data_IF_496449355840
#
_entry.id   IF_496449355840
#
_cell.length_a   1.000
_cell.length_b   1.000
_cell.length_c   1.000
_cell.angle_alpha   90.00
_cell.angle_beta   90.00
_cell.angle_gamma   90.00
#
_symmetry.space_group_name_H-M   'P 1'
#
loop_
_entity.id
_entity.type
_entity.pdbx_description
1 polymer ?
#
# COMPACT_ATOMS: atom_id res chain seq x y z
N UNK A 1 13.48 -2.18 -14.78
CA UNK A 1 14.27 -2.50 -13.55
C UNK A 1 13.42 -3.09 -12.66
N UNK A 2 12.43 -4.26 -12.97
CA UNK A 2 11.89 -5.19 -12.04
C UNK A 2 12.50 -6.27 -12.33
N UNK A 3 13.02 -7.11 -11.25
CA UNK A 3 13.64 -8.59 -10.81
C UNK A 3 12.62 -9.82 -11.51
N UNK A 4 11.30 -9.02 -11.49
CA UNK A 4 10.56 -10.17 -12.40
C UNK A 4 11.10 -10.26 -13.95
N UNK A 5 11.20 -8.97 -14.36
CA UNK A 5 11.45 -9.28 -15.94
C UNK A 5 12.67 -10.53 -16.24
N UNK A 6 13.01 -11.00 -15.94
CA UNK A 6 13.96 -12.20 -16.23
C UNK A 6 12.51 -13.56 -16.42
N UNK A 7 11.65 -13.43 -16.01
CA UNK A 7 10.60 -14.56 -16.10
C UNK A 7 10.16 -14.59 -17.60
N UNK A 8 9.81 -16.21 -17.89
CA UNK A 8 8.88 -16.43 -18.90
C UNK A 8 7.95 -16.30 -18.45
N UNK A 9 6.40 -14.96 -18.33
CA UNK A 9 5.35 -15.34 -17.27
C UNK A 9 4.40 -16.03 -18.43
N UNK A 10 3.09 -16.47 -18.10
CA UNK A 10 1.84 -16.99 -18.19
C UNK A 10 0.93 -15.61 -18.36
N UNK A 11 0.76 -14.46 -17.44
CA UNK A 11 0.26 -13.35 -17.26
C UNK A 11 1.13 -12.90 -16.70
N UNK A 12 0.62 -11.06 -16.75
CA UNK A 12 1.55 -9.83 -16.14
C UNK A 12 0.56 -9.32 -15.27
N UNK A 13 1.21 -8.39 -14.53
CA UNK A 13 0.25 -7.40 -13.91
C UNK A 13 1.42 -6.29 -13.23
N UNK A 14 0.60 -5.10 -13.51
CA UNK A 14 1.31 -3.86 -13.25
C UNK A 14 0.17 -3.34 -11.98
N UNK A 15 0.39 -2.94 -11.20
CA UNK A 15 -0.61 -2.78 -9.79
C UNK A 15 -0.88 -1.36 -9.83
N UNK A 16 -0.59 -0.07 -9.52
CA UNK A 16 -0.13 1.10 -9.30
C UNK A 16 1.11 1.77 -9.97
N UNK A 17 0.97 3.05 -10.67
CA UNK A 17 2.17 3.68 -11.01
C UNK A 17 2.50 5.12 -10.29
N UNK A 18 3.16 5.30 -8.94
CA UNK A 18 3.36 6.60 -8.54
C UNK A 18 5.15 6.81 -8.41
N UNK A 19 5.13 7.80 -7.96
CA UNK A 19 6.58 8.22 -8.14
C UNK A 19 7.19 7.72 -6.93
N UNK A 20 8.37 6.70 -7.07
CA UNK A 20 9.41 6.42 -6.09
C UNK A 20 10.11 5.72 -6.92
N UNK A 21 11.04 5.64 -6.60
CA UNK A 21 13.07 4.90 -6.88
C UNK A 21 12.91 6.12 -7.83
N UNK A 22 12.73 7.41 -7.57
CA UNK A 22 12.50 8.73 -8.64
C UNK A 22 14.66 8.37 -9.60
N UNK A 23 15.43 7.73 -8.54
CA UNK A 23 16.88 8.07 -9.00
C UNK A 23 16.98 7.37 -9.99
N UNK A 24 16.12 6.01 -10.05
CA UNK A 24 16.98 5.05 -11.18
C UNK A 24 15.52 4.61 -11.82
N UNK A 25 14.35 5.09 -11.53
CA UNK A 25 12.93 4.54 -12.45
C UNK A 25 12.80 6.38 -13.33
N UNK A 26 13.42 7.46 -12.92
CA UNK A 26 13.28 8.65 -13.83
C UNK A 26 12.43 9.29 -13.01
N UNK A 27 11.68 10.91 -13.31
CA UNK A 27 11.33 11.39 -12.32
C UNK A 27 9.88 11.93 -12.95
N UNK A 28 9.00 11.41 -13.95
CA UNK A 28 7.78 11.19 -14.09
C UNK A 28 7.63 10.09 -14.58
N UNK A 29 6.05 10.31 -14.21
CA UNK A 29 5.36 8.89 -14.04
C UNK A 29 5.12 8.07 -15.33
N UNK A 30 5.23 9.13 -16.42
CA UNK A 30 5.87 8.12 -17.83
C UNK A 30 7.00 7.41 -17.87
N UNK A 31 7.95 8.26 -17.35
CA UNK A 31 9.39 7.06 -17.58
C UNK A 31 9.34 5.72 -16.36
N UNK A 32 8.68 6.33 -15.24
CA UNK A 32 8.64 5.01 -14.53
C UNK A 32 7.38 3.94 -15.03
N UNK A 33 6.43 4.09 -15.98
CA UNK A 33 5.41 3.32 -16.56
C UNK A 33 6.27 2.74 -17.55
N UNK A 34 7.35 2.86 -18.43
CA UNK A 34 8.16 2.93 -18.98
C UNK A 34 8.80 1.63 -18.90
N UNK A 35 9.76 1.76 -17.61
CA UNK A 35 10.47 0.80 -16.45
C UNK A 35 9.78 -0.28 -16.45
N UNK A 36 8.71 0.18 -15.84
CA UNK A 36 7.77 -1.18 -15.50
C UNK A 36 7.30 -2.05 -16.24
N UNK A 37 6.61 -1.46 -17.79
CA UNK A 37 6.31 -1.90 -18.90
C UNK A 37 7.19 -2.95 -19.25
N UNK A 38 8.40 -2.57 -18.63
CA UNK A 38 9.43 -3.77 -19.37
C UNK A 38 8.87 -5.54 -19.12
N UNK A 39 8.10 -5.85 -17.91
CA UNK A 39 7.46 -7.27 -17.95
C UNK A 39 6.91 -7.31 -18.70
N UNK A 40 5.54 -6.29 -20.07
CA UNK A 40 5.14 -6.99 -20.76
C UNK A 40 5.85 -7.76 -21.95
N UNK A 41 5.33 -9.16 -22.46
CA UNK A 41 6.01 -10.05 -23.00
C UNK A 41 5.32 -10.31 -24.31
N UNK A 42 5.75 -11.02 -25.36
CA UNK A 42 4.72 -11.05 -26.53
C UNK A 42 3.89 -12.03 -26.82
N UNK A 43 2.97 -11.66 -26.77
CA UNK A 43 1.30 -12.18 -26.65
C UNK A 43 0.73 -12.60 -25.45
N UNK A 44 1.14 -12.15 -24.38
CA UNK A 44 1.13 -12.98 -23.11
C UNK A 44 0.42 -11.56 -22.54
N UNK A 45 -0.95 -12.28 -21.79
CA UNK A 45 -1.79 -10.79 -21.32
C UNK A 45 -1.54 -10.30 -19.93
N UNK A 46 -1.81 -9.21 -20.05
CA UNK A 46 -1.53 -8.10 -18.77
C UNK A 46 -2.89 -7.47 -18.12
N UNK A 47 -2.65 -7.63 -16.64
CA UNK A 47 -4.06 -7.00 -16.13
C UNK A 47 -3.59 -5.37 -15.04
N UNK A 48 -3.61 -4.57 -15.63
CA UNK A 48 -3.38 -2.92 -14.80
C UNK A 48 -4.51 -3.01 -13.91
N UNK A 49 -3.47 -2.62 -12.49
CA UNK A 49 -4.12 -1.92 -11.53
C UNK A 49 -5.62 -0.49 -11.94
N UNK A 50 -5.70 0.25 -11.17
CA UNK A 50 -5.72 1.85 -11.01
C UNK A 50 -4.73 2.48 -11.26
N UNK A 51 -4.24 2.63 -12.69
CA UNK A 51 -3.43 3.67 -13.37
C UNK A 51 -3.60 5.39 -13.61
N UNK A 52 -3.22 5.75 -13.41
CA UNK A 52 -3.59 7.33 -14.14
C UNK A 52 -3.11 7.35 -14.93
N UNK A 53 -3.99 8.27 -16.26
CA UNK A 53 -4.21 8.30 -17.40
C UNK A 53 -3.05 8.15 -18.07
N UNK A 54 -1.96 8.69 -17.65
CA UNK A 54 -0.53 9.41 -18.51
C UNK A 54 0.64 8.28 -18.68
N UNK A 55 0.46 7.41 -17.41
CA UNK A 55 1.07 6.46 -17.12
C UNK A 55 0.18 5.27 -18.16
N UNK A 56 -0.92 5.05 -18.16
CA UNK A 56 -1.43 4.17 -18.33
C UNK A 56 -1.57 4.01 -20.17
N UNK A 57 -1.20 5.65 -20.60
CA UNK A 57 -1.19 5.83 -21.84
C UNK A 57 0.27 4.89 -22.76
N UNK A 58 1.21 5.21 -21.93
CA UNK A 58 2.27 4.74 -22.18
C UNK A 58 2.66 2.91 -22.16
N UNK A 59 1.91 2.24 -20.87
CA UNK A 59 1.69 0.69 -20.84
C UNK A 59 0.85 0.39 -21.90
N UNK A 60 0.10 0.95 -22.21
CA UNK A 60 -1.27 0.80 -23.55
C UNK A 60 -0.46 0.23 -24.71
N UNK A 61 0.65 1.31 -25.12
CA UNK A 61 1.28 1.72 -26.50
C UNK A 61 2.53 0.58 -26.56
N UNK A 62 3.03 0.17 -25.35
CA UNK A 62 3.80 -1.08 -24.94
C UNK A 62 3.22 -2.65 -25.41
N UNK A 63 1.95 -3.00 -24.74
CA UNK A 63 1.16 -3.75 -24.70
C UNK A 63 0.87 -3.35 -26.15
N UNK A 64 0.19 -2.68 -26.72
CA UNK A 64 0.01 -2.82 -28.23
C UNK A 64 1.00 -3.61 -29.40
N UNK A 65 2.51 -2.97 -28.73
CA UNK A 65 3.64 -3.30 -29.60
C UNK A 65 4.00 -4.54 -29.53
N UNK A 66 3.66 -5.28 -28.64
CA UNK A 66 4.03 -6.44 -27.83
C UNK A 66 2.53 -7.34 -28.10
N UNK A 67 1.97 -6.96 -28.92
CA UNK A 67 0.72 -7.50 -29.41
C UNK A 67 -0.16 -8.77 -27.89
N UNK A 68 0.27 -7.71 -26.65
CA UNK A 68 -0.35 -8.66 -25.24
C UNK A 68 -1.93 -8.18 -25.30
N UNK A 69 -2.91 -9.03 -25.11
CA UNK A 69 -4.29 -8.93 -24.72
C UNK A 69 -4.19 -8.07 -23.36
N UNK A 70 -5.19 -6.85 -23.10
CA UNK A 70 -5.39 -6.42 -21.71
C UNK A 70 -6.61 -6.43 -20.95
N UNK A 71 -6.61 -6.20 -19.37
CA UNK A 71 -7.39 -6.49 -18.79
C UNK A 71 -7.15 -5.21 -18.12
N UNK A 72 -7.74 -4.37 -18.14
CA UNK A 72 -8.03 -2.78 -17.65
C UNK A 72 -8.85 -2.22 -16.69
N UNK A 73 -8.47 -1.63 -15.26
CA UNK A 73 -9.34 -1.14 -14.40
C UNK A 73 -10.15 -0.47 -14.80
N UNK A 74 -11.12 -0.03 -14.69
CA UNK A 74 -12.29 0.71 -15.20
C UNK A 74 -12.60 0.79 -16.27
N UNK A 75 -12.34 -0.60 -17.34
CA UNK A 75 -12.80 -0.66 -18.55
C UNK A 75 -13.06 -2.01 -18.96
N UNK A 76 -12.50 -2.73 -18.04
CA UNK A 76 -13.09 -4.62 -18.31
C UNK A 76 -13.32 -4.91 -16.93
N UNK A 77 -12.78 -4.41 -16.04
CA UNK A 77 -13.13 -5.13 -14.35
C UNK A 77 -13.18 -3.75 -13.29
N UNK A 78 -14.09 -4.12 -12.41
CA UNK A 78 -14.30 -2.48 -11.45
C UNK A 78 -14.15 -3.04 -10.07
N UNK A 79 -14.12 -2.32 -8.76
CA UNK A 79 -14.67 -2.62 -7.81
C UNK A 79 -15.17 -1.23 -7.34
N UNK A 80 -16.24 -1.24 -6.28
CA UNK A 80 -16.84 -0.40 -5.90
C UNK A 80 -17.01 -0.27 -3.97
N UNK A 81 -16.62 0.42 -3.32
CA UNK A 81 -16.43 0.21 -1.90
C UNK A 81 -18.03 0.36 -1.70
N UNK A 82 -18.14 -0.70 -0.55
CA UNK A 82 -19.72 -0.75 -0.22
C UNK A 82 -19.59 -0.88 1.62
N UNK A 83 -18.44 0.07 2.08
CA UNK A 83 -18.14 0.07 3.60
C UNK A 83 -16.89 -1.17 4.23
N UNK A 84 -16.68 -0.95 5.77
CA UNK A 84 -15.77 -1.92 6.29
C UNK A 84 -16.70 -2.95 7.12
N UNK A 85 -16.10 -3.95 7.70
CA UNK A 85 -16.55 -4.68 8.63
C UNK A 85 -15.16 -5.42 9.28
N UNK A 86 -15.65 -5.20 10.62
CA UNK A 86 -13.94 -5.71 11.15
C UNK A 86 -12.93 -4.83 11.01
N UNK A 87 -11.67 -5.59 10.31
CA UNK A 87 -10.42 -5.20 10.24
C UNK A 87 -10.63 -5.45 8.52
N UNK A 88 -11.77 -5.51 7.40
CA UNK A 88 -11.63 -5.81 6.24
C UNK A 88 -12.57 -4.76 5.49
N UNK A 89 -12.38 -4.63 4.39
CA UNK A 89 -13.00 -3.78 3.46
C UNK A 89 -13.82 -4.85 2.46
N UNK A 90 -15.55 -4.07 2.65
CA UNK A 90 -15.85 -4.90 1.49
C UNK A 90 -16.77 -4.13 0.26
N UNK A 91 -16.33 -4.83 -1.00
CA UNK A 91 -16.27 -4.21 -2.17
C UNK A 91 -17.41 -5.27 -3.02
N UNK A 92 -18.20 -4.67 -3.80
CA UNK A 92 -18.40 -5.40 -5.25
C UNK A 92 -17.54 -5.02 -6.49
N UNK A 93 -17.26 -6.49 -6.84
CA UNK A 93 -16.37 -6.59 -7.90
C UNK A 93 -17.27 -6.93 -9.29
N UNK A 94 -17.29 -6.48 -10.67
CA UNK A 94 -17.62 -6.80 -11.38
C UNK A 94 -16.30 -6.73 -12.86
N UNK A 95 -16.38 -7.85 -13.43
CA UNK A 95 -15.82 -7.80 -14.45
C UNK A 95 -16.52 -9.12 -15.37
N UNK A 96 -16.40 -9.41 -16.90
CA UNK A 96 -17.11 -10.27 -18.13
C UNK A 96 -17.41 -11.88 -17.27
N UNK A 97 -16.01 -12.43 -16.12
CA UNK A 97 -15.90 -13.27 -16.22
C UNK A 97 -16.67 -13.90 -14.60
N UNK A 98 -16.71 -12.60 -13.75
CA UNK A 98 -17.13 -12.78 -12.09
C UNK A 98 -17.68 -11.60 -11.39
N UNK A 99 -18.91 -11.69 -11.27
CA UNK A 99 -19.58 -10.33 -10.44
C UNK A 99 -19.99 -11.36 -9.12
N UNK A 100 -19.51 -10.59 -7.92
CA UNK A 100 -20.11 -10.99 -6.34
C UNK A 100 -19.51 -9.38 -5.85
N UNK A 101 -20.22 -10.03 -3.96
CA UNK A 101 -19.55 -8.92 -3.29
C UNK A 101 -18.77 -9.80 -2.43
N UNK A 102 -17.57 -9.24 -2.55
CA UNK A 102 -16.31 -9.80 -1.38
C UNK A 102 -16.18 -8.86 -0.12
N UNK A 103 -15.14 -9.74 0.88
CA UNK A 103 -15.07 -8.95 1.58
C UNK A 103 -13.19 -8.89 1.58
N UNK A 104 -12.25 -8.16 1.75
CA UNK A 104 -10.40 -8.34 2.28
C UNK A 104 -10.77 -8.62 3.64
N UNK A 105 -9.45 -9.56 3.75
CA UNK A 105 -8.79 -8.87 5.18
C UNK A 105 -8.05 -7.39 5.52
N UNK A 106 -7.79 -7.04 4.41
CA UNK A 106 -7.02 -6.13 4.45
C UNK A 106 -7.77 -4.57 4.23
N UNK A 107 -7.05 -3.82 5.41
CA UNK A 107 -7.77 -2.51 5.62
C UNK A 107 -7.53 -1.19 4.33
N UNK A 108 -7.80 -0.69 4.01
CA UNK A 108 -7.82 0.64 3.05
C UNK A 108 -8.36 0.66 1.90
N UNK A 109 -8.95 1.20 1.26
CA UNK A 109 -9.19 1.74 0.00
C UNK A 109 -8.26 1.18 -0.98
N UNK A 110 -7.63 1.27 -0.97
CA UNK A 110 -6.76 0.74 -2.17
C UNK A 110 -6.33 -0.71 -1.96
N UNK A 111 -6.88 -1.55 -0.85
CA UNK A 111 -6.69 -2.95 -0.80
C UNK A 111 -7.89 -3.96 -1.50
N UNK A 112 -9.12 -3.05 -1.63
CA UNK A 112 -10.44 -3.58 -2.38
C UNK A 112 -9.60 -3.07 -4.21
N UNK A 113 -8.61 -2.22 -4.50
CA UNK A 113 -8.47 -2.27 -5.92
C UNK A 113 -7.64 -3.82 -5.66
N UNK A 114 -6.66 -3.60 -5.07
CA UNK A 114 -5.44 -4.94 -5.15
C UNK A 114 -6.45 -5.96 -4.90
N UNK A 115 -7.33 -6.36 -4.26
CA UNK A 115 -8.14 -7.15 -4.64
C UNK A 115 -8.59 -7.82 -5.76
N UNK A 116 -9.62 -6.74 -6.45
CA UNK A 116 -9.98 -6.34 -8.06
C UNK A 116 -8.99 -6.78 -9.04
N UNK A 117 -7.82 -6.50 -8.89
CA UNK A 117 -6.70 -7.02 -9.41
C UNK A 117 -6.53 -8.64 -9.63
N UNK A 118 -6.11 -9.05 -8.05
CA UNK A 118 -6.09 -10.41 -7.95
C UNK A 118 -7.09 -11.32 -8.41
N UNK A 119 -7.99 -10.66 -8.04
CA UNK A 119 -9.29 -11.57 -8.80
C UNK A 119 -9.43 -12.05 -10.28
N UNK A 120 -8.90 -10.76 -11.05
CA UNK A 120 -8.94 -10.51 -12.23
C UNK A 120 -7.93 -11.24 -12.88
N UNK A 121 -6.69 -11.28 -11.98
CA UNK A 121 -5.11 -12.33 -12.08
C UNK A 121 -5.93 -13.82 -12.64
N UNK A 122 -6.60 -13.99 -11.39
CA UNK A 122 -6.97 -15.48 -10.85
C UNK A 122 -7.53 -16.00 -12.05
N UNK A 123 -8.55 -15.36 -12.62
CA UNK A 123 -9.65 -15.89 -13.39
C UNK A 123 -8.99 -15.31 -15.28
N UNK A 124 -8.23 -14.88 -15.13
CA UNK A 124 -7.70 -14.61 -16.59
C UNK A 124 -6.02 -15.90 -16.34
N UNK A 125 -5.73 -16.61 -15.89
CA UNK A 125 -4.82 -17.39 -14.86
C UNK A 125 -5.69 -18.41 -15.56
N UNK A 126 -7.08 -19.02 -15.13
CA UNK A 126 -7.17 -20.40 -14.73
C UNK A 126 -8.00 -20.41 -16.47
N UNK A 127 -8.16 -18.81 -17.18
CA UNK A 127 -8.70 -19.12 -18.51
C UNK A 127 -7.18 -19.61 -19.41
N UNK A 128 -6.50 -18.92 -18.88
CA UNK A 128 -5.14 -18.91 -19.81
C UNK A 128 -4.27 -20.65 -20.02
N UNK A 129 -4.82 -21.18 -18.57
CA UNK A 129 -4.20 -22.83 -18.59
C UNK A 129 -5.34 -23.53 -17.98
N UNK A 130 -6.63 -23.06 -18.55
CA UNK A 130 -7.54 -24.63 -18.85
C UNK A 130 -8.10 -24.78 -18.16
N UNK A 131 -8.12 -24.11 -16.42
CA UNK A 131 -8.46 -24.60 -15.97
C UNK A 131 -9.78 -23.89 -15.44
N UNK A 132 -10.57 -24.38 -14.40
CA UNK A 132 -12.26 -24.62 -13.98
C UNK A 132 -12.20 -22.75 -13.04
N UNK A 133 -12.79 -21.68 -13.63
CA UNK A 133 -12.96 -21.16 -12.50
C UNK A 133 -13.21 -21.43 -10.87
N UNK A 134 -12.69 -20.54 -9.74
CA UNK A 134 -12.62 -20.98 -8.85
C UNK A 134 -14.12 -20.01 -8.43
N UNK A 135 -14.99 -20.94 -7.24
CA UNK A 135 -16.63 -20.47 -6.62
C UNK A 135 -15.66 -19.01 -6.38
N UNK A 136 -17.13 -18.10 -6.20
CA UNK A 136 -17.00 -16.82 -5.64
C UNK A 136 -16.75 -17.52 -3.63
N UNK A 137 -17.50 -18.68 -3.33
CA UNK A 137 -17.08 -18.56 -2.15
C UNK A 137 -15.79 -18.73 -1.74
N UNK A 138 -15.20 -19.59 -2.25
CA UNK A 138 -13.71 -19.68 -2.33
C UNK A 138 -12.74 -19.01 -1.93
N UNK A 139 -13.19 -17.80 -3.29
CA UNK A 139 -12.48 -16.80 -3.41
C UNK A 139 -12.57 -15.76 -2.20
N UNK A 140 -13.98 -15.75 -1.63
CA UNK A 140 -14.15 -14.96 -0.95
C UNK A 140 -13.74 -15.57 0.68
N UNK A 141 -13.63 -16.73 0.96
CA UNK A 141 -13.10 -17.24 2.29
C UNK A 141 -11.57 -16.54 1.95
N UNK A 142 -11.20 -17.17 0.71
CA UNK A 142 -9.32 -16.50 0.37
C UNK A 142 -8.92 -14.81 0.99
N UNK A 143 -9.83 -14.27 0.16
CA UNK A 143 -10.24 -12.71 0.53
C UNK A 143 -10.23 -12.16 2.13
N UNK A 144 -10.57 -13.05 1.96
CA UNK A 144 -11.22 -12.94 4.23
C UNK A 144 -10.37 -13.07 4.82
N UNK A 145 -9.59 -14.33 4.67
CA UNK A 145 -8.14 -14.89 5.42
C UNK A 145 -6.98 -14.32 4.98
N UNK A 146 -7.15 -13.33 4.03
CA UNK A 146 -5.43 -12.18 3.56
C UNK A 146 -5.10 -11.67 4.55
N UNK A 147 -3.93 -11.87 5.41
CA UNK A 147 -3.48 -11.01 5.67
C UNK A 147 -1.68 -10.82 5.23
N UNK A 148 -1.29 -9.56 5.77
CA UNK A 148 0.39 -9.20 4.95
C UNK A 148 0.92 -8.32 6.33
N UNK A 149 1.95 -8.76 7.17
CA UNK A 149 2.69 -8.16 7.96
C UNK A 149 2.78 -6.54 7.09
N UNK A 150 2.41 -5.54 7.87
CA UNK A 150 2.98 -4.62 7.84
C UNK A 150 1.91 -3.46 6.94
N UNK A 151 1.46 -4.33 6.56
CA UNK A 151 0.10 -3.31 6.31
C UNK A 151 -1.33 -3.32 6.49
N UNK A 152 -1.93 -2.28 7.35
CA UNK A 152 -2.17 -1.22 7.95
C UNK A 152 -2.83 -2.88 9.41
N UNK A 153 -1.40 -3.36 9.85
CA UNK A 153 -1.60 -4.54 10.50
C UNK A 153 -1.81 -4.38 11.93
N UNK A 154 -3.23 -4.45 12.46
CA UNK A 154 -3.65 -4.33 13.73
C UNK A 154 -2.75 -5.52 14.50
N UNK A 155 -1.99 -5.21 15.50
CA UNK A 155 -0.82 -6.10 16.29
C UNK A 155 -0.94 -6.34 17.32
N UNK A 156 -1.89 -5.20 18.32
CA UNK A 156 -2.17 -5.20 19.63
C UNK A 156 -4.05 -4.30 19.64
N UNK A 157 -4.81 -4.86 20.14
CA UNK A 157 -6.19 -4.41 20.28
C UNK A 157 -6.23 -3.40 21.65
N UNK A 158 -5.43 -3.50 22.58
CA UNK A 158 -5.75 -3.06 23.94
C UNK A 158 -4.35 -2.90 24.48
N UNK A 159 -3.41 -1.69 24.61
CA UNK A 159 -4.22 -0.36 23.31
C UNK A 159 -3.80 -0.27 22.03
N UNK A 160 -4.73 -0.39 21.39
CA UNK A 160 -4.74 -0.23 19.93
C UNK A 160 -3.52 0.22 19.22
N UNK A 161 -2.72 -0.58 18.29
CA UNK A 161 -1.35 -0.43 17.59
C UNK A 161 -1.60 -0.98 16.48
N UNK A 162 -1.40 -0.21 15.34
CA UNK A 162 -0.93 -0.70 13.97
C UNK A 162 0.41 0.20 13.55
N UNK A 163 0.64 -0.97 12.68
CA UNK A 163 2.23 -1.19 11.59
C UNK A 163 1.71 -1.05 10.24
N UNK A 164 2.12 -0.47 9.56
CA UNK A 164 2.01 0.30 8.40
C UNK A 164 3.07 0.59 7.84
N UNK A 165 3.78 -0.25 6.57
CA UNK A 165 4.90 0.10 5.53
C UNK A 165 4.99 1.31 4.65
N UNK A 166 3.52 2.35 5.19
CA UNK A 166 3.97 3.21 4.17
C UNK A 166 5.53 4.17 3.91
N UNK A 167 6.14 4.14 3.23
CA UNK A 167 7.05 4.82 3.23
C UNK A 167 7.75 5.28 1.89
N UNK A 168 6.56 6.21 0.65
CA UNK A 168 6.56 7.22 0.10
C UNK A 168 5.61 8.27 0.27
N UNK A 169 5.30 9.14 -0.74
CA UNK A 169 4.55 9.96 -0.40
C UNK A 169 3.11 9.68 -1.06
N UNK A 170 2.76 8.53 -2.29
CA UNK A 170 1.85 8.11 -2.02
C UNK A 170 1.13 6.55 -1.43
N UNK A 171 2.09 6.23 -0.91
CA UNK A 171 1.35 5.11 0.21
C UNK A 171 1.02 5.90 1.67
N UNK A 172 1.81 7.17 2.12
CA UNK A 172 1.47 7.54 3.29
C UNK A 172 0.08 8.21 2.81
N UNK A 173 -0.54 9.03 1.75
CA UNK A 173 -1.71 9.32 1.66
C UNK A 173 -2.76 8.87 1.40
N UNK A 174 -2.60 7.06 1.46
CA UNK A 174 -3.56 6.25 1.25
C UNK A 174 -3.13 5.60 3.30
N UNK A 175 -1.99 5.69 3.69
CA UNK A 175 -2.36 5.60 5.05
C UNK A 175 -3.26 6.76 5.53
N UNK A 176 -2.80 7.94 5.48
CA UNK A 176 -4.01 8.83 5.64
C UNK A 176 -5.12 8.89 5.40
N UNK A 177 -6.08 8.83 4.26
CA UNK A 177 -7.15 8.39 3.51
C UNK A 177 -7.99 7.18 4.57
N UNK A 178 -7.44 6.56 4.97
CA UNK A 178 -7.56 5.01 6.14
C UNK A 178 -7.82 5.71 7.19
N UNK A 179 -6.45 6.34 7.98
CA UNK A 179 -6.87 7.01 8.83
C UNK A 179 -7.93 7.76 9.77
N UNK A 180 -8.32 8.78 8.36
CA UNK A 180 -9.37 9.73 8.66
C UNK A 180 -10.61 8.98 8.45
N UNK A 181 -10.85 8.07 7.36
CA UNK A 181 -11.78 7.09 7.26
C UNK A 181 -12.56 6.48 8.30
N UNK A 182 -11.56 6.36 9.13
CA UNK A 182 -11.87 4.52 9.88
C UNK A 182 -11.37 5.37 11.65
N UNK A 183 -10.75 5.78 11.89
CA UNK A 183 -10.31 6.63 12.94
C UNK A 183 -9.79 8.29 13.52
N UNK A 184 -11.16 8.63 12.82
CA UNK A 184 -11.58 10.19 12.83
C UNK A 184 -11.59 10.63 14.28
N UNK A 185 -12.28 9.70 14.78
CA UNK A 185 -12.42 10.12 16.47
C UNK A 185 -11.35 9.68 17.52
N UNK A 186 -10.69 9.27 17.25
CA UNK A 186 -9.44 8.97 17.22
C UNK A 186 -8.21 10.09 17.95
N UNK A 187 -7.31 10.04 18.70
CA UNK A 187 -5.78 10.99 18.90
C UNK A 187 -5.34 9.53 18.51
N UNK A 188 -4.06 10.44 17.83
CA UNK A 188 -3.67 9.92 16.84
C UNK A 188 -1.65 9.72 17.34
N UNK A 189 -1.01 8.35 17.47
CA UNK A 189 0.28 8.78 18.18
C UNK A 189 0.78 7.82 16.93
N UNK A 190 1.66 8.62 15.97
CA UNK A 190 2.47 8.38 15.22
C UNK A 190 4.13 8.28 15.31
N UNK A 191 4.37 7.31 14.97
CA UNK A 191 6.08 6.97 15.50
C UNK A 191 6.39 6.85 13.42
N UNK A 192 6.89 8.07 13.30
CA UNK A 192 7.57 7.78 12.36
C UNK A 192 9.34 7.61 11.43
N UNK A 193 9.61 6.99 10.85
CA UNK A 193 10.80 7.06 10.09
C UNK A 193 10.86 6.82 8.46
N UNK A 194 12.11 6.96 7.97
CA UNK A 194 12.30 6.28 6.74
C UNK A 194 13.73 6.10 6.54
N UNK A 195 14.11 5.66 5.03
CA UNK A 195 15.48 5.05 4.68
C UNK A 195 16.14 6.09 3.92
N UNK A 196 16.84 6.89 3.74
CA UNK A 196 17.82 7.86 2.79
C UNK A 196 17.14 8.33 1.92
N UNK A 197 16.75 7.31 1.10
CA UNK A 197 16.88 7.36 -0.19
C UNK A 197 15.01 7.52 -0.72
N UNK A 198 14.82 7.85 0.33
CA UNK A 198 13.03 8.68 0.36
C UNK A 198 12.73 9.66 0.88
N UNK A 199 11.78 10.81 0.06
CA UNK A 199 11.13 11.52 0.65
C UNK A 199 10.75 12.32 1.99
N UNK A 200 12.07 12.44 3.05
CA UNK A 200 11.12 12.27 4.37
C UNK A 200 9.86 13.32 4.36
N UNK A 201 10.99 14.92 3.95
CA UNK A 201 9.69 15.99 3.89
C UNK A 201 8.65 15.95 3.68
N UNK A 202 8.26 15.69 2.08
CA UNK A 202 7.11 15.61 1.40
C UNK A 202 6.20 14.44 2.24
N UNK A 203 6.84 13.51 2.95
CA UNK A 203 6.19 11.94 3.67
C UNK A 203 5.57 13.26 5.15
N UNK A 204 6.55 14.34 5.40
CA UNK A 204 6.19 14.80 7.23
C UNK A 204 4.78 15.85 6.35
N UNK A 205 4.90 16.70 5.61
CA UNK A 205 4.05 17.41 5.01
C UNK A 205 2.95 16.84 5.04
N UNK A 206 2.78 15.39 4.63
CA UNK A 206 1.30 14.92 4.42
C UNK A 206 1.17 14.30 6.11
N UNK A 207 1.77 14.12 6.75
CA UNK A 207 1.69 13.66 8.16
C UNK A 207 1.37 14.41 9.18
N UNK A 208 1.74 15.48 9.02
CA UNK A 208 0.99 16.85 9.43
C UNK A 208 -0.14 17.17 9.48
N UNK A 209 -0.57 17.24 8.30
CA UNK A 209 -2.14 17.05 8.13
C UNK A 209 -3.32 16.67 8.78
N UNK A 210 -3.16 15.67 9.49
CA UNK A 210 -3.86 14.77 10.02
C UNK A 210 -4.44 15.44 10.88
N UNK A 211 -5.50 15.81 11.36
CA UNK A 211 -5.88 16.21 12.89
C UNK A 211 -5.81 15.46 14.09
N UNK A 212 -5.60 16.17 14.92
CA UNK A 212 -5.48 15.60 16.71
C UNK A 212 -4.58 13.90 16.32
N UNK A 213 -3.55 14.87 15.89
CA UNK A 213 -2.58 13.50 15.62
C UNK A 213 -0.82 14.19 16.69
N UNK A 214 -0.19 13.24 17.56
CA UNK A 214 1.07 13.26 18.01
C UNK A 214 1.69 12.87 16.90
N UNK A 215 2.77 13.59 16.39
CA UNK A 215 4.30 12.88 15.68
C UNK A 215 5.39 13.18 16.11
N UNK A 216 5.91 11.51 15.99
CA UNK A 216 6.99 11.48 16.68
C UNK A 216 8.02 10.74 16.13
N UNK A 217 9.13 11.33 15.46
CA UNK A 217 10.34 10.86 15.00
C UNK A 217 11.02 9.89 15.79
N UNK A 218 11.74 9.13 15.12
CA UNK A 218 12.80 7.98 15.49
C UNK A 218 13.43 7.52 14.52
N UNK A 219 15.02 6.91 15.07
CA UNK A 219 16.08 6.26 14.33
C UNK A 219 15.77 5.03 14.86
N UNK A 220 16.11 3.89 13.25
CA UNK A 220 16.57 2.27 13.85
C UNK A 220 17.90 2.07 13.59
N UNK A 221 18.03 0.89 13.65
CA UNK A 221 19.69 0.32 13.22
C UNK A 221 19.26 -0.56 12.38
N UNK A 222 20.12 0.29 11.41
CA UNK A 222 19.95 -0.11 9.92
C UNK A 222 20.79 0.43 8.88
N UNK A 223 21.77 0.27 8.15
CA UNK A 223 22.32 0.88 7.82
C UNK A 223 22.01 1.63 6.46
N UNK A 224 20.89 1.74 5.81
CA UNK A 224 19.51 2.22 5.05
C UNK A 224 19.10 3.30 5.80
N UNK A 225 18.90 3.08 6.80
CA UNK A 225 18.02 4.02 7.66
C UNK A 225 18.37 5.99 7.37
N UNK A 226 17.43 6.85 7.55
CA UNK A 226 17.85 7.68 7.51
C UNK A 226 18.93 8.25 8.99
N UNK A 227 19.96 8.95 8.61
CA UNK A 227 20.69 9.56 9.96
C UNK A 227 19.91 10.28 11.00
N UNK A 228 20.30 9.64 12.05
CA UNK A 228 19.96 9.93 13.46
C UNK A 228 19.89 11.84 13.54
N UNK A 229 21.17 12.57 13.40
CA UNK A 229 21.40 13.55 13.21
C UNK A 229 20.47 14.86 12.52
N UNK A 230 20.38 13.91 11.34
CA UNK A 230 19.21 14.99 10.13
C UNK A 230 17.62 14.68 10.89
N UNK A 231 17.25 13.44 11.13
CA UNK A 231 15.91 13.13 11.78
C UNK A 231 15.99 14.00 13.55
N UNK A 232 16.82 14.51 14.04
CA UNK A 232 16.79 14.94 15.06
C UNK A 232 16.86 16.65 14.86
N UNK A 233 17.39 16.76 13.59
CA UNK A 233 17.52 18.47 13.14
C UNK A 233 16.27 18.67 12.68
N UNK A 234 15.40 17.75 11.94
CA UNK A 234 14.22 18.12 11.24
C UNK A 234 13.20 17.64 12.46
N UNK A 235 13.18 17.34 13.30
CA UNK A 235 11.75 16.98 14.40
C UNK A 235 12.16 18.46 15.08
N UNK A 236 13.49 18.97 15.39
CA UNK A 236 13.30 20.17 16.08
C UNK A 236 12.79 21.44 14.88
N UNK A 237 13.54 21.58 13.86
CA UNK A 237 13.08 22.48 12.98
C UNK A 237 11.61 22.39 12.88
N UNK A 238 10.73 21.26 12.70
CA UNK A 238 9.34 21.59 12.74
C UNK A 238 8.67 21.06 13.88
N UNK A 239 9.08 20.97 15.00
CA UNK A 239 8.79 21.31 16.27
C UNK A 239 8.01 19.62 16.71
N UNK A 240 8.13 18.83 16.17
CA UNK A 240 7.58 17.31 16.49
C UNK A 240 8.80 16.84 17.49
N UNK A 241 8.09 15.73 18.26
CA UNK A 241 8.69 15.09 18.89
C UNK A 241 10.14 13.86 18.43
N UNK A 242 10.92 13.62 19.16
CA UNK A 242 12.19 12.89 18.75
C UNK A 242 12.81 12.33 20.46
N UNK A 243 12.24 10.91 20.09
CA UNK A 243 12.88 9.92 21.00
C UNK A 243 13.01 7.85 20.13
N UNK A 244 13.95 7.40 21.11
CA UNK A 244 13.97 6.07 20.89
C UNK A 244 12.49 5.34 20.96
N UNK A 245 12.60 4.81 19.28
CA UNK A 245 11.22 3.61 18.84
C UNK A 245 10.79 2.73 20.52
N UNK A 246 11.83 2.24 21.31
CA UNK A 246 11.68 1.17 22.08
C UNK A 246 11.07 1.77 23.61
N UNK A 247 11.47 3.11 23.35
CA UNK A 247 11.18 4.18 24.91
C UNK A 247 9.65 4.87 24.72
N UNK A 248 9.17 4.85 23.45
CA UNK A 248 7.85 5.06 22.53
C UNK A 248 7.06 4.05 22.63
N UNK A 249 7.21 2.86 22.63
CA UNK A 249 6.79 1.23 22.46
C UNK A 249 6.59 1.22 24.52
N UNK A 250 7.19 1.38 25.13
CA UNK A 250 7.10 1.48 26.73
C UNK A 250 6.66 2.28 27.70
N UNK A 251 6.44 3.39 26.62
CA UNK A 251 5.20 4.45 27.10
C UNK A 251 3.92 4.50 26.90
N UNK A 252 3.01 4.24 28.17
CA UNK A 252 1.54 4.20 28.18
C UNK A 252 1.00 5.17 27.27
N UNK A 253 -0.02 5.07 26.45
CA UNK A 253 -0.41 5.42 25.50
C UNK A 253 -1.01 6.94 26.22
N UNK A 254 -1.41 7.82 25.40
CA UNK A 254 -2.31 8.61 25.93
C UNK A 254 -3.38 8.80 26.70
N UNK A 255 -3.71 8.49 27.40
CA UNK A 255 -5.07 8.25 28.07
C UNK A 255 -6.06 9.83 27.44
N UNK A 256 -7.20 9.70 26.55
CA UNK A 256 -8.00 10.79 26.87
C UNK A 256 -9.75 10.35 27.26
N UNK A 257 -9.93 10.74 28.23
CA UNK A 257 -11.06 10.72 28.79
C UNK A 257 -12.31 10.84 27.48
N UNK A 258 -12.22 11.88 26.23
CA UNK A 258 -12.80 12.22 25.89
C UNK A 258 -12.67 11.53 24.42
N UNK A 259 -11.56 11.11 24.00
CA UNK A 259 -11.12 9.92 22.89
C UNK A 259 -10.49 9.15 23.01
N UNK A 260 -10.51 7.92 22.43
CA UNK A 260 -9.96 6.61 21.84
C UNK A 260 -8.42 7.40 21.25
N UNK A 261 -7.34 5.86 21.77
CA UNK A 261 -6.08 6.69 21.37
C UNK A 261 -5.85 5.20 20.17
N UNK A 262 -5.14 5.40 19.17
CA UNK A 262 -4.21 4.27 17.76
C UNK A 262 -3.02 4.92 18.12
N UNK A 263 -1.94 4.21 17.91
CA UNK A 263 -0.81 3.84 18.07
C UNK A 263 -0.45 3.29 16.50
N UNK A 264 0.22 4.48 16.13
CA UNK A 264 0.63 3.90 14.34
C UNK A 264 1.97 3.86 13.86
N UNK A 265 2.74 2.70 13.91
CA UNK A 265 4.23 2.55 13.32
C UNK A 265 4.46 2.64 12.19
N UNK A 266 5.20 3.23 11.08
CA UNK A 266 5.37 3.84 9.84
C UNK A 266 6.49 4.30 9.58
N UNK A 267 6.99 3.89 8.04
CA UNK A 267 7.33 4.36 7.51
C UNK A 267 9.00 3.72 7.13
N UNK A 268 8.83 2.51 7.05
CA UNK A 268 9.79 1.51 6.62
C UNK A 268 9.21 -0.12 7.24
N UNK A 269 9.80 -0.57 6.39
CA UNK A 269 9.13 -2.23 6.10
C UNK A 269 10.72 -2.71 7.07
N UNK A 270 11.98 -1.82 7.10
CA UNK A 270 12.77 -2.72 7.84
C UNK A 270 12.74 -2.60 9.64
N UNK A 271 12.05 -1.04 9.21
CA UNK A 271 12.00 -0.72 10.79
C UNK A 271 10.58 -1.52 11.33
N UNK A 272 9.69 -1.56 10.67
CA UNK A 272 8.70 -2.39 11.07
C UNK A 272 9.15 -4.13 11.70
N UNK A 273 10.47 -4.55 10.84
CA UNK A 273 10.49 -6.18 11.56
C UNK A 273 11.18 -5.87 12.56
N UNK A 274 11.95 -4.95 13.36
CA UNK A 274 12.85 -4.62 14.23
C UNK A 274 11.41 -4.30 15.32
N UNK A 275 10.51 -3.70 15.01
CA UNK A 275 9.23 -3.48 16.23
C UNK A 275 8.18 -4.79 16.18
N UNK A 276 8.51 -5.54 15.40
CA UNK A 276 7.78 -6.74 15.38
C UNK A 276 8.71 -8.15 16.25
N UNK A 277 9.98 -7.87 16.20
CA UNK A 277 11.03 -8.66 17.08
C UNK A 277 10.76 -8.35 18.34
N UNK A 278 10.74 -6.98 18.91
CA UNK A 278 10.72 -5.92 20.13
C UNK A 278 9.86 -7.19 21.08
#
# INVERSE_FOLDING_TARGET
LDSTNVCQPILTGITTIGLDHVALLGDTLESIAEQKAGIIKQGVPLVTGNIVPEALAVINQIAKVKEAPRLVYGEDYQVSHQGSVGTGEVFDYTSPLRQGRFQTGLLGLHQIENAGMALTLLDAYCRETGRELASNNIVAQALEETSWPGRFEVVCREPLMILDGAHNPHAVKALLATLEERFADYHKEILFTCIKTKALEDMLDLLETLPDTELTLTHFDDGRATDEKVLKKVAYSRNLNYQSWQEFLDQKMTENEEKKTVRIITGSLYFLAQVRAY
#
